data_IF_627018652805
#
_entry.id   IF_627018652805
#
_cell.length_a   1.000
_cell.length_b   1.000
_cell.length_c   1.000
_cell.angle_alpha   90.00
_cell.angle_beta   90.00
_cell.angle_gamma   90.00
#
_symmetry.space_group_name_H-M   'P 1'
#
loop_
_entity.id
_entity.type
_entity.pdbx_description
1 polymer ?
#
# COMPACT_ATOMS: atom_id res chain seq x y z
N UNK A 1 -11.67 18.95 10.01
CA UNK A 1 -10.52 17.74 9.13
C UNK A 1 -10.70 16.23 10.30
N UNK A 2 -10.76 15.34 9.76
CA UNK A 2 -10.82 14.25 10.82
C UNK A 2 -9.35 13.74 10.94
N UNK A 3 -8.54 14.17 11.72
CA UNK A 3 -7.39 12.70 11.76
C UNK A 3 -7.18 11.84 12.58
N UNK A 4 -6.63 10.71 12.09
CA UNK A 4 -6.77 9.29 12.96
C UNK A 4 -6.89 8.32 12.38
N UNK A 5 -8.00 7.54 12.94
CA UNK A 5 -8.62 6.23 12.27
C UNK A 5 -9.95 6.67 12.78
N UNK A 6 -11.06 6.63 11.76
CA UNK A 6 -12.51 6.51 12.13
C UNK A 6 -12.93 5.26 13.01
N UNK A 7 -13.81 5.68 13.61
CA UNK A 7 -14.37 4.88 15.03
C UNK A 7 -15.70 5.30 15.17
N UNK A 8 -16.74 4.60 15.51
CA UNK A 8 -17.77 3.85 16.20
C UNK A 8 -17.51 4.43 17.28
N UNK A 9 -19.23 4.48 18.12
CA UNK A 9 -19.46 5.20 18.84
C UNK A 9 -18.78 4.67 20.27
N UNK A 10 -18.39 3.31 20.14
CA UNK A 10 -17.40 2.58 21.26
C UNK A 10 -16.28 2.65 20.95
N UNK A 11 -15.85 3.41 20.24
CA UNK A 11 -14.13 3.37 19.52
C UNK A 11 -13.54 2.58 18.92
N UNK A 12 -14.35 1.52 18.42
CA UNK A 12 -13.93 0.46 17.15
C UNK A 12 -13.75 1.10 16.21
N UNK A 13 -12.07 0.68 15.13
CA UNK A 13 -11.99 1.53 14.54
C UNK A 13 -12.95 0.54 13.50
N UNK A 14 -13.20 1.06 12.07
CA UNK A 14 -13.84 0.45 10.68
C UNK A 14 -12.77 -0.60 10.40
N UNK A 15 -11.20 -1.16 10.44
CA UNK A 15 -10.85 -1.85 9.76
C UNK A 15 -10.09 -1.77 8.26
N UNK A 16 -11.69 -1.73 7.77
CA UNK A 16 -10.94 -1.48 6.17
C UNK A 16 -11.10 -0.59 5.49
N UNK A 17 -11.20 0.87 6.33
CA UNK A 17 -11.22 2.42 5.70
C UNK A 17 -11.06 3.62 6.58
N UNK A 18 -11.01 4.86 6.12
CA UNK A 18 -11.14 5.53 7.54
C UNK A 18 -9.57 5.71 7.84
N UNK A 19 -8.50 5.22 7.72
CA UNK A 19 -7.11 5.96 8.45
C UNK A 19 -6.78 7.08 7.36
N UNK A 20 -6.36 8.04 8.32
CA UNK A 20 -5.64 9.19 7.41
C UNK A 20 -4.15 8.89 8.07
N UNK A 21 -3.61 9.40 7.07
CA UNK A 21 -1.85 9.36 6.95
C UNK A 21 -1.49 10.42 6.25
N UNK A 22 -0.36 11.03 6.52
CA UNK A 22 0.64 11.59 5.24
C UNK A 22 1.28 11.17 4.79
N UNK A 23 1.60 11.01 3.53
CA UNK A 23 2.19 10.32 2.37
C UNK A 23 3.75 9.91 3.08
N UNK A 24 4.01 10.56 3.77
CA UNK A 24 5.49 10.08 4.83
C UNK A 24 5.05 8.85 5.63
N UNK A 25 4.22 8.97 6.35
CA UNK A 25 3.82 8.01 7.11
C UNK A 25 3.07 6.58 6.60
N UNK A 26 2.50 6.92 5.28
CA UNK A 26 2.26 6.02 4.82
C UNK A 26 3.50 5.39 3.68
N UNK A 27 4.45 6.05 3.25
CA UNK A 27 5.73 5.50 2.90
C UNK A 27 6.52 4.63 4.07
N UNK A 28 6.18 4.96 5.23
CA UNK A 28 6.81 4.29 6.22
C UNK A 28 6.14 2.69 5.87
N UNK A 29 5.47 2.35 6.08
CA UNK A 29 4.40 1.38 5.62
C UNK A 29 5.23 0.52 4.35
N UNK A 30 5.38 0.94 3.37
CA UNK A 30 5.77 0.87 2.18
C UNK A 30 7.51 0.40 2.67
N UNK A 31 8.04 1.45 3.29
CA UNK A 31 9.54 0.72 3.89
C UNK A 31 9.66 -0.23 4.43
N UNK A 32 9.26 -0.79 5.66
CA UNK A 32 8.75 -1.75 5.85
C UNK A 32 8.68 -3.05 5.47
N UNK A 33 7.91 -3.12 4.50
CA UNK A 33 7.85 -4.27 3.39
C UNK A 33 8.55 -4.24 2.74
N UNK A 34 9.04 -3.33 2.39
CA UNK A 34 10.48 -3.19 1.37
C UNK A 34 12.21 -3.74 2.25
N UNK A 35 11.62 -3.14 3.27
CA UNK A 35 12.71 -3.77 4.43
C UNK A 35 12.61 -5.14 5.33
N UNK A 36 11.85 -5.97 4.34
CA UNK A 36 11.16 -7.26 4.87
C UNK A 36 10.80 -7.39 6.32
N UNK A 37 10.08 -6.34 6.66
CA UNK A 37 9.16 -6.40 8.37
C UNK A 37 9.97 -5.57 9.14
N UNK A 38 11.16 -5.09 8.63
CA UNK A 38 12.18 -3.96 9.75
C UNK A 38 11.92 -2.57 9.17
N UNK A 39 11.75 -1.39 10.53
CA UNK A 39 11.16 -0.24 10.41
C UNK A 39 12.26 0.63 11.19
N UNK A 40 13.41 1.41 10.84
CA UNK A 40 14.01 2.01 11.99
C UNK A 40 14.86 0.81 13.05
N UNK A 41 15.39 -0.08 12.74
CA UNK A 41 16.31 -1.31 13.24
C UNK A 41 15.11 -2.37 14.25
N UNK A 42 14.00 -2.16 14.43
CA UNK A 42 13.18 -2.82 14.96
C UNK A 42 12.03 -3.73 14.22
N UNK A 43 12.63 -5.04 14.32
CA UNK A 43 11.33 -5.88 13.77
C UNK A 43 9.82 -5.30 14.64
N UNK A 44 8.99 -4.83 13.18
CA UNK A 44 7.52 -5.13 13.73
C UNK A 44 7.06 -5.99 13.01
N UNK A 45 7.13 -6.87 12.17
CA UNK A 45 6.42 -7.68 11.71
C UNK A 45 7.32 -9.46 11.11
N UNK A 46 7.01 -10.17 11.05
CA UNK A 46 7.73 -11.19 10.45
C UNK A 46 8.46 -11.16 8.62
N UNK A 47 9.43 -11.58 8.89
CA UNK A 47 9.87 -11.46 7.16
C UNK A 47 8.71 -12.73 6.40
N UNK A 48 8.61 -13.52 7.05
CA UNK A 48 7.73 -14.72 6.63
C UNK A 48 6.37 -14.06 6.32
N UNK A 49 5.59 -13.12 7.22
CA UNK A 49 4.48 -12.15 7.28
C UNK A 49 4.57 -11.75 5.76
N UNK A 50 5.70 -10.76 5.84
CA UNK A 50 5.82 -9.55 4.37
C UNK A 50 5.75 -10.38 3.41
N UNK A 51 6.41 -11.73 3.14
CA UNK A 51 6.52 -12.90 1.96
C UNK A 51 5.03 -13.55 2.00
N UNK A 52 4.44 -13.70 3.11
CA UNK A 52 2.76 -14.62 2.92
C UNK A 52 1.71 -13.97 2.39
N UNK A 53 1.73 -12.35 3.27
CA UNK A 53 0.47 -11.19 2.82
C UNK A 53 0.83 -10.97 1.54
N UNK A 54 2.15 -10.39 0.63
CA UNK A 54 2.47 -10.01 -0.56
C UNK A 54 2.82 -11.31 -1.68
N UNK A 55 2.49 -12.28 -1.35
CA UNK A 55 1.63 -13.58 -2.66
C UNK A 55 0.61 -13.48 -3.05
N UNK A 56 0.39 -14.03 -3.75
CA UNK A 56 -0.60 -14.18 -4.59
C UNK A 56 -2.15 -15.02 -3.80
N UNK A 57 -3.20 -14.86 -3.30
CA UNK A 57 -4.27 -16.01 -2.28
C UNK A 57 -5.29 -15.96 -3.57
N UNK A 58 -5.07 -15.20 -4.41
CA UNK A 58 -6.88 -15.15 -4.94
C UNK A 58 -6.40 -14.02 -6.03
N UNK A 59 -7.14 -15.04 -7.37
CA UNK A 59 -7.30 -14.52 -8.49
C UNK A 59 -8.64 -13.58 -9.63
N UNK A 60 -8.97 -13.05 -9.79
CA UNK A 60 -9.91 -12.31 -10.62
C UNK A 60 -9.47 -11.88 -12.13
N UNK A 61 -9.96 -12.96 -13.40
CA UNK A 61 -8.91 -12.18 -14.26
C UNK A 61 -7.90 -12.24 -14.37
N UNK A 62 -7.20 -10.77 -14.67
CA UNK A 62 -5.74 -10.33 -14.59
C UNK A 62 -5.41 -9.73 -13.52
N UNK A 63 -6.63 -9.96 -12.56
CA UNK A 63 -6.34 -8.79 -10.67
C UNK A 63 -5.64 -10.36 -10.02
N UNK A 64 -4.39 -10.15 -9.37
CA UNK A 64 -4.06 -11.00 -8.86
C UNK A 64 -4.23 -10.10 -6.83
N UNK A 65 -4.37 -10.86 -6.19
CA UNK A 65 -4.93 -10.77 -4.73
C UNK A 65 -4.02 -11.24 -3.48
N UNK A 66 -3.07 -10.53 -2.87
CA UNK A 66 -2.50 -11.00 -1.40
C UNK A 66 -3.80 -10.79 -0.40
N UNK A 67 -2.70 -10.49 0.87
CA UNK A 67 -3.49 -10.10 1.91
C UNK A 67 -3.85 -8.97 2.36
N UNK A 68 -4.67 -8.16 1.68
CA UNK A 68 -5.14 -6.76 1.39
C UNK A 68 -4.35 -6.00 0.57
N UNK A 69 -3.44 -6.49 -0.26
CA UNK A 69 -2.40 -6.24 -0.92
C UNK A 69 -2.91 -6.44 -2.69
N UNK A 70 -2.64 -5.60 -3.65
CA UNK A 70 -2.80 -5.87 -5.01
C UNK A 70 -1.45 -6.97 -5.29
N UNK A 71 -1.40 -7.52 -6.04
CA UNK A 71 -0.30 -7.91 -6.66
C UNK A 71 -0.25 -7.83 -8.05
N UNK A 72 1.41 -6.81 -8.68
CA UNK A 72 1.24 -6.11 -9.94
C UNK A 72 2.06 -7.04 -10.96
N UNK A 73 3.33 -7.76 -10.06
CA UNK A 73 3.96 -8.30 -10.65
C UNK A 73 4.87 -9.24 -9.88
N UNK A 74 5.58 -10.24 -9.98
CA UNK A 74 6.91 -10.70 -9.55
C UNK A 74 7.42 -9.88 -8.02
N UNK A 75 7.59 -8.54 -8.95
CA UNK A 75 8.47 -7.64 -7.71
C UNK A 75 8.16 -6.90 -7.16
N UNK A 76 6.65 -6.12 -7.55
CA UNK A 76 6.00 -5.27 -6.98
C UNK A 76 4.13 -5.24 -6.82
N UNK A 77 3.61 -5.22 -5.39
CA UNK A 77 2.67 -4.85 -5.14
C UNK A 77 2.38 -3.74 -4.63
N UNK A 78 0.83 -3.19 -4.29
CA UNK A 78 0.37 -1.99 -4.09
C UNK A 78 -0.99 -2.23 -3.35
N UNK A 79 -1.49 -1.16 -2.60
CA UNK A 79 -2.66 -0.81 -1.69
C UNK A 79 -2.86 0.04 -2.49
N UNK A 80 -3.97 -0.01 -2.73
CA UNK A 80 -4.84 1.30 -3.60
C UNK A 80 -6.32 1.57 -2.51
N UNK A 81 -6.13 2.55 -2.63
CA UNK A 81 -7.50 3.27 -1.69
C UNK A 81 -8.04 4.35 -2.57
N UNK A 82 -9.41 4.60 -2.40
CA UNK A 82 -10.75 5.37 -3.28
C UNK A 82 -10.02 6.87 -3.52
N UNK A 83 -10.40 7.32 -3.95
CA UNK A 83 -10.32 8.97 -5.02
C UNK A 83 -8.40 8.72 -5.23
N UNK A 84 -7.96 7.34 -5.88
CA UNK A 84 -6.89 7.33 -6.56
C UNK A 84 -5.40 7.39 -4.86
N UNK A 85 -5.62 7.12 -3.74
CA UNK A 85 -4.90 6.86 -2.70
C UNK A 85 -3.70 5.68 -3.19
N UNK A 86 -2.62 5.58 -3.04
CA UNK A 86 -1.70 4.51 -3.81
C UNK A 86 -0.50 4.35 -2.76
N UNK A 87 -0.57 3.38 -2.18
CA UNK A 87 0.55 2.81 -1.80
C UNK A 87 1.20 2.04 -2.45
N UNK A 88 2.92 2.16 -3.46
CA UNK A 88 3.47 1.32 -3.99
C UNK A 88 4.53 0.46 -3.70
N UNK A 89 4.96 -0.60 -3.75
CA UNK A 89 6.44 -1.06 -3.45
C UNK A 89 6.95 -2.21 -4.73
N UNK A 90 8.32 -1.42 -4.66
CA UNK A 90 8.96 -2.21 -6.08
C UNK A 90 10.42 -3.42 -5.41
N UNK A 91 10.01 -4.13 -5.11
CA UNK A 91 11.45 -4.93 -3.96
C UNK A 91 12.48 -4.74 -5.23
N UNK A 92 12.69 -5.61 -6.36
CA UNK A 92 13.70 -5.40 -7.22
C UNK A 92 13.94 -3.51 -7.85
N UNK A 93 13.57 -2.85 -7.75
CA UNK A 93 13.89 -1.33 -7.62
C UNK A 93 14.44 -0.66 -6.29
N UNK A 94 14.25 -1.29 -5.60
CA UNK A 94 13.87 -0.71 -4.02
C UNK A 94 13.36 0.67 -4.32
N UNK A 95 12.22 0.32 -4.08
CA UNK A 95 11.43 2.15 -4.23
C UNK A 95 10.38 1.51 -3.23
N UNK A 96 9.82 2.61 -2.79
CA UNK A 96 8.05 2.57 -2.48
C UNK A 96 8.03 4.10 -2.98
N UNK A 97 6.64 4.20 -3.15
CA UNK A 97 5.85 5.48 -3.53
C UNK A 97 4.64 5.36 -3.14
N UNK A 98 4.61 6.56 -2.64
CA UNK A 98 3.07 6.80 -1.53
C UNK A 98 2.45 8.14 -2.50
N UNK A 99 1.27 8.16 -2.84
CA UNK A 99 0.53 9.16 -3.33
C UNK A 99 -1.08 9.42 -2.56
N UNK A 100 -0.83 10.21 -1.75
CA UNK A 100 -2.24 10.87 -1.10
C UNK A 100 -3.28 11.57 -1.59
N UNK A 101 -4.69 11.34 -2.26
CA UNK A 101 -5.66 11.66 -3.31
C UNK A 101 -6.57 12.88 -2.42
N UNK A 102 -7.05 13.80 -2.55
CA UNK A 102 -8.28 14.60 -2.67
C UNK A 102 -9.36 13.05 -3.01
N UNK A 103 -10.51 12.82 -2.60
CA UNK A 103 -11.62 11.84 -3.32
C UNK A 103 -12.32 12.85 -3.94
N UNK A 104 -12.34 11.98 -5.06
CA UNK A 104 -12.62 11.99 -6.59
C UNK A 104 -13.86 11.06 -6.56
N UNK A 105 -14.71 11.73 -7.18
CA UNK A 105 -15.52 10.04 -7.81
C UNK A 105 -15.13 9.60 -9.23
N UNK A 106 -15.26 8.12 -9.06
CA UNK A 106 -14.37 7.20 -10.12
C UNK A 106 -12.74 7.36 -10.52
N UNK A 107 -12.38 8.05 -9.38
CA UNK A 107 -10.88 8.05 -9.60
C UNK A 107 -10.39 6.64 -10.00
N UNK A 108 -9.42 6.99 -11.29
CA UNK A 108 -8.54 5.56 -12.00
C UNK A 108 -7.41 5.48 -10.58
N UNK A 109 -6.72 4.50 -10.75
CA UNK A 109 -5.76 4.20 -9.95
C UNK A 109 -4.41 4.78 -10.39
N UNK A 110 -3.67 5.09 -9.48
CA UNK A 110 -2.16 5.62 -10.25
C UNK A 110 -1.03 4.54 -10.48
N UNK A 111 -1.44 3.23 -11.25
CA UNK A 111 -0.44 2.41 -11.15
C UNK A 111 0.17 3.12 -12.66
N UNK A 112 -0.69 3.33 -13.69
CA UNK A 112 -0.03 3.58 -14.86
C UNK A 112 0.70 5.04 -14.86
N UNK A 113 0.78 5.96 -13.85
CA UNK A 113 1.59 6.77 -13.65
C UNK A 113 2.51 6.66 -12.79
N UNK A 114 3.11 5.39 -12.21
CA UNK A 114 3.76 5.17 -11.70
C UNK A 114 4.47 4.06 -12.59
N UNK A 115 3.79 3.54 -13.06
CA UNK A 115 4.86 2.49 -14.11
C UNK A 115 5.40 3.11 -15.22
N UNK A 116 4.65 4.32 -16.07
CA UNK A 116 5.26 4.74 -17.02
C UNK A 116 6.45 5.82 -17.01
N UNK A 117 5.76 6.56 -15.94
CA UNK A 117 6.79 7.76 -15.95
C UNK A 117 7.44 8.20 -14.08
N UNK A 118 7.59 7.61 -13.48
CA UNK A 118 7.84 7.81 -12.09
C UNK A 118 8.71 6.63 -11.99
N UNK A 119 8.69 5.34 -12.29
CA UNK A 119 9.56 4.30 -11.50
C UNK A 119 10.97 4.00 -12.90
N UNK A 120 10.70 4.73 -13.92
CA UNK A 120 12.00 4.78 -14.99
C UNK A 120 13.08 5.57 -14.64
N UNK A 121 12.61 7.05 -14.04
CA UNK A 121 12.64 8.14 -13.51
C UNK A 121 14.29 7.54 -12.54
N UNK A 122 14.06 6.10 -11.52
CA UNK A 122 15.09 5.76 -10.78
C UNK A 122 15.51 4.12 -11.67
#
# INVERSE_FOLDING_TARGET
DMNGWVCDKTNLNTGGWGLTLSPTDMAKIGQLYLNGGVLNCKKIVSTDWIKKSTSVHSKFNDLSYGYLWWILDKDSFAALGDGGNTLYVNKAKNIVISITSLFVPNAKDKIDLIKRYIEPSF
#
